data_IF_276326802065
#
_entry.id   IF_276326802065
#
_cell.length_a   1.000
_cell.length_b   1.000
_cell.length_c   1.000
_cell.angle_alpha   90.00
_cell.angle_beta   90.00
_cell.angle_gamma   90.00
#
_symmetry.space_group_name_H-M   'P 1'
#
loop_
_entity.id
_entity.type
_entity.pdbx_description
1 polymer ?
#
# COMPACT_ATOMS: atom_id res chain seq x y z
N UNK A 1 22.76 -8.55 11.65
CA UNK A 1 21.37 -8.03 10.10
C UNK A 1 20.12 -8.74 11.40
N UNK A 2 19.11 -7.70 11.45
CA UNK A 2 17.68 -7.92 11.80
C UNK A 2 16.74 -8.93 10.98
N UNK A 3 16.30 -10.06 11.22
CA UNK A 3 15.12 -10.56 10.63
C UNK A 3 13.56 -9.75 10.48
N UNK A 4 13.07 -9.47 9.46
CA UNK A 4 11.82 -8.77 8.65
C UNK A 4 11.40 -9.35 10.36
N UNK A 5 10.63 -10.40 10.77
CA UNK A 5 10.32 -10.14 11.78
C UNK A 5 10.31 -9.93 13.06
N UNK A 6 11.74 -9.80 13.31
CA UNK A 6 12.46 -8.48 14.18
C UNK A 6 11.90 -7.38 14.35
N UNK A 7 11.85 -6.86 12.92
CA UNK A 7 11.82 -5.48 12.62
C UNK A 7 10.44 -4.97 12.48
N UNK A 8 9.27 -6.03 12.64
CA UNK A 8 8.12 -5.87 12.72
C UNK A 8 7.10 -5.93 13.85
N UNK A 9 7.80 -7.08 15.20
CA UNK A 9 7.31 -6.91 16.32
C UNK A 9 8.02 -5.85 17.23
N UNK A 10 9.35 -5.42 16.59
CA UNK A 10 9.95 -4.32 17.60
C UNK A 10 9.25 -2.98 17.27
N UNK A 11 8.90 -2.74 15.93
CA UNK A 11 8.11 -1.76 15.52
C UNK A 11 6.85 -1.57 15.83
N UNK A 12 6.05 -2.42 15.71
CA UNK A 12 4.79 -2.68 16.96
C UNK A 12 4.54 -2.24 18.39
N UNK A 13 5.57 -2.81 18.67
CA UNK A 13 5.81 -2.97 20.09
C UNK A 13 6.22 -1.13 20.76
N UNK A 14 7.14 -0.62 20.23
CA UNK A 14 7.41 0.57 19.84
C UNK A 14 6.02 1.45 19.74
N UNK A 15 5.60 1.24 18.44
CA UNK A 15 4.40 2.10 18.32
C UNK A 15 3.15 2.19 19.44
N UNK A 16 3.35 1.14 20.04
CA UNK A 16 1.96 0.99 21.34
C UNK A 16 3.22 1.82 22.35
N UNK A 17 3.82 1.58 22.73
CA UNK A 17 5.00 2.26 23.57
C UNK A 17 4.27 4.09 23.78
N UNK A 18 4.61 4.20 21.92
CA UNK A 18 4.44 6.10 21.81
C UNK A 18 2.82 6.04 21.78
N UNK A 19 1.74 5.06 22.20
CA UNK A 19 0.64 5.49 22.39
C UNK A 19 -0.75 4.96 21.26
N UNK A 20 -0.11 4.41 20.49
CA UNK A 20 -0.70 3.83 19.59
C UNK A 20 -1.77 2.75 19.93
N UNK A 21 -3.04 2.75 19.34
CA UNK A 21 -4.14 1.81 19.89
C UNK A 21 -3.37 0.41 19.03
N UNK A 22 -3.45 -0.87 19.64
CA UNK A 22 -2.93 -2.06 18.95
C UNK A 22 -2.95 -2.25 17.80
N UNK A 23 -4.37 -2.02 16.92
CA UNK A 23 -4.50 -2.26 15.62
C UNK A 23 -3.65 -1.03 14.83
N UNK A 24 -3.16 -0.13 15.23
CA UNK A 24 -2.68 0.81 14.41
C UNK A 24 -1.27 0.23 14.80
N UNK A 25 -0.98 -0.07 15.89
CA UNK A 25 0.75 -0.66 16.17
C UNK A 25 0.87 -2.09 15.07
N UNK A 26 0.23 -2.81 14.90
CA UNK A 26 0.13 -3.66 13.97
C UNK A 26 0.66 -3.62 12.50
N UNK A 27 -0.58 -2.18 12.01
CA UNK A 27 -0.33 -1.89 10.74
C UNK A 27 0.97 -1.09 10.54
N UNK A 28 1.72 -0.42 11.85
CA UNK A 28 2.74 0.36 11.84
C UNK A 28 4.60 -1.08 11.53
N UNK A 29 3.67 -2.35 12.21
CA UNK A 29 4.96 -3.14 12.00
C UNK A 29 5.21 -3.84 10.96
N UNK A 30 4.20 -3.92 10.12
CA UNK A 30 3.65 -4.16 8.78
C UNK A 30 4.60 -3.30 7.79
N UNK A 31 4.15 -2.42 8.15
CA UNK A 31 4.69 -1.23 7.38
C UNK A 31 5.76 -0.84 7.44
N UNK A 32 6.45 -0.66 8.41
CA UNK A 32 7.91 -0.94 8.74
C UNK A 32 8.98 -2.14 8.23
N UNK A 33 8.58 -3.25 8.70
CA UNK A 33 9.11 -4.29 7.78
C UNK A 33 8.95 -4.24 6.24
N UNK A 34 7.76 -3.96 5.17
CA UNK A 34 7.92 -3.58 3.87
C UNK A 34 8.91 -2.50 3.85
N UNK A 35 8.81 -1.36 4.54
CA UNK A 35 9.79 -0.04 3.86
C UNK A 35 11.43 -0.91 4.20
N UNK A 36 11.83 -1.39 5.08
CA UNK A 36 13.35 -2.00 5.28
C UNK A 36 12.84 -3.07 3.93
N UNK A 37 12.16 -4.26 3.65
CA UNK A 37 12.62 -4.87 2.95
C UNK A 37 12.74 -4.11 1.19
N UNK A 38 12.19 -3.41 0.80
CA UNK A 38 12.40 -2.54 -0.44
C UNK A 38 13.77 -1.59 -0.13
N UNK A 39 14.75 -2.04 0.94
CA UNK A 39 15.97 -0.52 0.94
C UNK A 39 15.47 0.45 1.81
N UNK A 40 14.04 0.61 2.02
CA UNK A 40 14.12 2.38 2.77
C UNK A 40 13.83 2.39 3.96
N UNK A 41 14.33 3.61 4.60
CA UNK A 41 14.59 3.96 5.83
C UNK A 41 13.40 3.75 6.89
N UNK A 42 12.59 2.99 6.88
CA UNK A 42 11.82 2.92 7.82
C UNK A 42 12.06 2.87 8.98
N UNK A 43 12.46 2.14 9.71
CA UNK A 43 13.57 2.61 11.15
C UNK A 43 13.83 3.56 11.70
N UNK A 44 14.87 3.99 10.36
CA UNK A 44 15.22 5.34 10.85
C UNK A 44 14.23 6.81 11.09
N UNK A 45 12.94 6.22 10.24
CA UNK A 45 12.29 7.91 9.98
C UNK A 45 11.40 7.23 11.18
N UNK A 46 11.01 6.10 11.59
CA UNK A 46 9.69 6.14 12.61
C UNK A 46 10.40 6.40 13.95
N UNK A 47 11.39 6.05 14.35
CA UNK A 47 12.41 6.17 15.28
C UNK A 47 12.66 7.71 15.52
N UNK A 48 12.75 8.43 14.50
CA UNK A 48 12.90 10.00 14.63
C UNK A 48 11.75 10.83 15.10
N UNK A 49 10.82 10.43 13.98
CA UNK A 49 9.38 10.47 14.51
C UNK A 49 8.57 10.24 16.16
N UNK A 50 9.38 9.21 16.69
CA UNK A 50 8.93 8.77 17.88
C UNK A 50 9.22 9.93 18.75
N UNK A 51 10.82 10.27 18.55
CA UNK A 51 10.99 11.28 19.54
C UNK A 51 11.09 12.17 19.33
N UNK A 52 10.37 13.06 18.10
CA UNK A 52 9.73 14.50 17.70
C UNK A 52 8.47 14.25 18.65
N UNK A 53 7.30 13.16 18.73
CA UNK A 53 6.71 13.01 19.33
C UNK A 53 6.57 13.29 20.81
N UNK A 54 7.82 13.41 21.54
CA UNK A 54 7.48 14.11 22.88
C UNK A 54 7.65 14.88 23.45
N UNK A 55 7.47 15.80 21.97
CA UNK A 55 7.99 17.43 22.22
C UNK A 55 6.83 18.28 21.18
N UNK A 56 6.31 16.98 20.35
CA UNK A 56 6.30 17.92 18.90
C UNK A 56 4.78 17.17 18.99
N UNK A 57 3.42 18.05 18.33
CA UNK A 57 2.23 17.49 18.42
C UNK A 57 2.07 17.64 16.32
N UNK A 58 0.78 16.56 16.23
CA UNK A 58 0.89 16.27 15.11
C UNK A 58 -0.80 16.40 14.80
N UNK A 59 -1.42 16.86 13.69
CA UNK A 59 -2.83 16.43 13.45
C UNK A 59 -3.25 15.14 13.20
N UNK A 60 -4.28 14.73 13.58
CA UNK A 60 -5.16 13.47 12.85
C UNK A 60 -6.05 13.59 11.73
N UNK A 61 -5.61 13.17 10.46
CA UNK A 61 -6.41 13.45 9.47
C UNK A 61 -6.96 11.66 9.60
N UNK A 62 -8.08 11.91 9.59
CA UNK A 62 -9.26 11.13 9.82
C UNK A 62 -9.97 10.73 8.21
N UNK A 63 -10.12 12.02 7.81
CA UNK A 63 -10.96 11.66 6.50
C UNK A 63 -10.38 12.10 5.32
N UNK A 64 -10.03 11.32 4.21
CA UNK A 64 -9.10 11.68 2.84
C UNK A 64 -10.06 12.54 2.00
N UNK A 65 -9.92 13.38 1.70
CA UNK A 65 -10.18 14.28 0.97
C UNK A 65 -9.52 14.96 -0.70
N UNK A 66 -9.68 15.08 -1.61
CA UNK A 66 -8.81 15.42 -2.87
C UNK A 66 -7.86 16.54 -2.25
N UNK A 67 -8.12 17.64 -1.36
CA UNK A 67 -7.06 18.55 -0.80
C UNK A 67 -7.07 17.86 0.42
N UNK A 68 -5.93 18.02 1.13
CA UNK A 68 -5.63 17.63 2.75
C UNK A 68 -4.92 18.44 3.41
N UNK A 69 -5.44 19.73 3.56
CA UNK A 69 -4.84 20.64 3.76
C UNK A 69 -4.61 21.31 5.16
N UNK A 70 -3.08 21.27 6.09
CA UNK A 70 -3.04 21.44 7.38
C UNK A 70 -2.43 22.85 7.73
N UNK A 71 -3.07 24.09 8.38
CA UNK A 71 -2.32 25.01 8.71
C UNK A 71 -1.70 25.48 9.64
N UNK A 72 -1.74 23.99 10.76
CA UNK A 72 -1.23 25.15 12.22
C UNK A 72 -0.43 23.69 12.58
N UNK A 73 -0.66 22.48 12.31
CA UNK A 73 -0.01 21.16 12.38
C UNK A 73 0.27 20.52 11.21
N UNK A 74 1.62 19.55 11.65
CA UNK A 74 1.67 18.91 10.17
C UNK A 74 0.94 17.21 10.32
N UNK A 75 0.38 16.70 9.53
CA UNK A 75 -0.30 15.62 9.34
C UNK A 75 0.70 14.50 10.84
N UNK A 76 0.17 13.52 11.08
CA UNK A 76 0.36 12.65 11.82
C UNK A 76 0.66 11.58 10.61
N UNK A 77 1.84 11.01 9.79
CA UNK A 77 1.57 9.76 8.71
C UNK A 77 1.26 8.80 9.15
N UNK A 78 1.20 8.41 10.10
CA UNK A 78 0.48 6.82 10.22
C UNK A 78 -1.06 6.84 10.25
N UNK A 79 -1.72 7.74 11.14
CA UNK A 79 -2.89 8.23 11.51
C UNK A 79 -3.07 8.12 9.82
N UNK A 80 -2.96 9.40 8.96
CA UNK A 80 -3.16 9.57 7.67
C UNK A 80 -3.21 8.31 6.89
N UNK A 81 -2.33 7.43 7.15
CA UNK A 81 -1.89 6.22 6.11
C UNK A 81 -2.99 5.08 6.55
N UNK A 82 -3.74 5.08 8.06
CA UNK A 82 -3.92 4.37 8.62
C UNK A 82 -5.68 4.87 7.63
N UNK A 83 -5.92 5.86 7.72
CA UNK A 83 -7.50 6.75 7.08
C UNK A 83 -7.37 6.37 5.56
N UNK A 84 -6.44 6.54 4.75
CA UNK A 84 -5.81 6.23 3.54
C UNK A 84 -6.27 4.84 3.17
N UNK A 85 -5.75 3.66 3.99
CA UNK A 85 -6.08 2.41 3.70
C UNK A 85 -7.67 1.79 3.76
N UNK A 86 -8.01 2.57 4.89
CA UNK A 86 -9.13 2.32 5.72
C UNK A 86 -10.69 2.88 4.18
N UNK A 87 -10.17 3.94 3.40
CA UNK A 87 -10.60 4.54 2.66
C UNK A 87 -10.50 4.57 1.24
N UNK A 88 -9.97 3.02 0.85
CA UNK A 88 -8.84 3.20 -0.24
C UNK A 88 -10.17 3.17 -1.22
N UNK A 89 -11.42 2.28 -1.25
CA UNK A 89 -12.05 2.21 -2.57
C UNK A 89 -13.17 3.46 -2.23
N UNK A 90 -13.25 4.07 -1.36
CA UNK A 90 -13.78 5.33 -1.17
C UNK A 90 -13.77 6.57 -2.65
N UNK A 91 -12.20 6.46 -2.22
CA UNK A 91 -11.08 7.47 -2.76
C UNK A 91 -10.75 6.83 -4.10
N UNK A 92 -11.06 5.48 -4.36
CA UNK A 92 -10.15 4.75 -5.53
C UNK A 92 -10.27 5.67 -7.27
N UNK A 93 -11.52 6.64 -7.32
CA UNK A 93 -12.17 7.51 -8.32
C UNK A 93 -11.61 8.83 -8.24
N UNK A 94 -10.45 9.48 -7.26
CA UNK A 94 -9.88 10.34 -7.64
C UNK A 94 -8.36 9.99 -8.50
N UNK A 95 -8.16 10.97 -9.46
CA UNK A 95 -7.37 10.97 -10.46
C UNK A 95 -5.71 11.79 -9.55
N UNK A 96 -6.43 12.13 -8.87
CA UNK A 96 -4.83 13.16 -7.91
C UNK A 96 -5.26 13.45 -6.57
N UNK A 97 -4.81 13.11 -5.79
CA UNK A 97 -4.67 14.08 -4.21
C UNK A 97 -3.54 14.68 -3.87
N UNK A 98 -4.03 15.63 -3.10
CA UNK A 98 -3.38 16.31 -2.60
C UNK A 98 -2.41 16.41 -0.77
N UNK A 99 -2.04 16.62 -0.57
CA UNK A 99 -1.47 16.43 1.14
C UNK A 99 -0.56 17.51 1.25
N UNK A 100 -1.12 19.10 2.33
CA UNK A 100 0.26 19.55 2.37
C UNK A 100 0.62 19.11 4.22
N UNK A 101 2.04 19.37 4.20
CA UNK A 101 2.13 19.58 5.45
C UNK A 101 2.47 17.79 6.26
N UNK A 102 2.85 17.02 5.26
CA UNK A 102 2.62 15.83 5.95
C UNK A 102 3.96 15.75 6.70
N UNK A 103 4.20 15.20 8.33
CA UNK A 103 5.28 14.50 8.33
C UNK A 103 5.95 13.04 8.18
N UNK A 104 6.92 13.07 8.25
CA UNK A 104 7.74 11.56 7.58
C UNK A 104 7.25 11.01 6.64
N UNK A 105 6.90 11.58 5.17
CA UNK A 105 6.16 11.06 4.41
C UNK A 105 6.81 9.45 3.67
N UNK A 106 8.05 9.23 4.20
CA UNK A 106 8.49 7.70 3.99
C UNK A 106 7.49 6.45 4.69
N UNK A 107 7.15 6.95 6.08
CA UNK A 107 5.88 6.28 6.64
C UNK A 107 4.42 6.18 6.35
N UNK A 108 3.97 7.00 5.92
CA UNK A 108 3.00 7.00 4.81
C UNK A 108 2.89 6.17 3.66
N UNK A 109 4.52 6.02 2.73
CA UNK A 109 4.06 5.46 1.51
C UNK A 109 3.66 3.60 1.86
N UNK A 110 3.96 3.01 2.68
CA UNK A 110 3.59 1.48 2.58
C UNK A 110 2.12 1.20 2.46
N UNK A 111 1.13 2.48 3.57
CA UNK A 111 -0.23 2.33 3.25
C UNK A 111 -0.75 2.87 2.36
N UNK A 112 -0.37 3.49 0.98
CA UNK A 112 -0.37 3.69 -0.29
C UNK A 112 -0.44 2.57 -1.02
N UNK A 113 0.90 2.00 -1.05
CA UNK A 113 1.54 0.42 -1.86
C UNK A 113 0.22 -0.25 -1.49
N UNK A 114 -0.04 -0.64 -0.15
CA UNK A 114 -1.34 -1.69 -0.02
C UNK A 114 -2.50 -0.82 -0.15
N UNK A 115 -2.71 0.16 -0.47
CA UNK A 115 -3.80 0.65 -1.30
C UNK A 115 -3.98 0.69 -2.35
N UNK A 116 -3.01 0.76 -3.05
CA UNK A 116 -2.76 0.16 -4.24
C UNK A 116 -3.59 -1.54 -4.50
N UNK A 117 -3.10 -2.51 -4.00
CA UNK A 117 -3.42 -3.51 -4.26
C UNK A 117 -4.76 -3.91 -3.61
N UNK A 118 -5.29 -2.99 -3.07
CA UNK A 118 -7.03 -2.71 -2.56
C UNK A 118 -7.44 -2.49 -3.69
N UNK A 119 -7.43 -1.20 -3.92
CA UNK A 119 -8.01 -0.75 -5.42
C UNK A 119 -7.87 -1.57 -6.73
N UNK A 120 -6.75 -2.44 -6.68
CA UNK A 120 -6.78 -3.00 -8.11
C UNK A 120 -5.54 -1.69 -9.24
N UNK A 121 -5.56 -0.57 -8.56
CA UNK A 121 -4.80 0.64 -9.44
C UNK A 121 -3.33 1.16 -8.95
N UNK A 122 -2.55 1.32 -10.25
CA UNK A 122 -1.30 1.92 -9.72
C UNK A 122 -1.17 2.88 -9.01
N UNK A 123 -0.68 3.67 -8.03
CA UNK A 123 0.11 4.80 -7.22
C UNK A 123 1.10 5.61 -7.53
N UNK A 124 1.13 6.59 -8.08
CA UNK A 124 2.47 7.31 -7.87
C UNK A 124 2.23 8.28 -7.05
N UNK A 125 3.25 8.19 -6.30
CA UNK A 125 3.49 9.14 -5.03
C UNK A 125 4.77 10.36 -5.60
N UNK A 126 4.70 11.51 -5.27
CA UNK A 126 5.99 12.29 -5.30
C UNK A 126 5.84 13.57 -4.69
N UNK A 127 6.91 14.05 -3.96
CA UNK A 127 7.04 15.28 -3.11
C UNK A 127 8.51 15.06 -2.79
N UNK A 128 8.82 16.55 -2.91
CA UNK A 128 10.21 17.14 -3.50
C UNK A 128 11.10 16.50 -4.82
N UNK A 129 12.26 16.24 -4.53
CA UNK A 129 13.00 15.16 -5.56
C UNK A 129 12.39 13.64 -5.39
N UNK A 130 11.87 12.94 -4.87
CA UNK A 130 11.47 11.76 -4.58
C UNK A 130 10.24 11.59 -5.52
N UNK A 131 10.11 10.38 -5.95
CA UNK A 131 8.87 10.13 -6.92
C UNK A 131 8.77 8.45 -6.54
N UNK A 132 7.57 7.80 -6.05
CA UNK A 132 7.74 6.47 -6.43
C UNK A 132 6.41 5.60 -7.01
N UNK A 133 6.48 4.59 -8.05
CA UNK A 133 5.40 3.86 -7.77
C UNK A 133 5.36 2.56 -7.58
N UNK A 134 3.89 2.58 -6.66
CA UNK A 134 3.28 1.66 -6.29
C UNK A 134 2.77 0.60 -7.00
N UNK A 135 2.55 -0.76 -6.93
CA UNK A 135 1.96 -1.34 -8.16
C UNK A 135 0.82 -1.89 -7.05
N UNK A 136 0.29 -3.21 -8.00
CA UNK A 136 -1.02 -4.08 -7.85
C UNK A 136 -0.04 -5.27 -6.37
N UNK A 137 1.12 -5.70 -6.53
CA UNK A 137 1.79 -6.55 -5.89
C UNK A 137 2.37 -6.75 -4.43
N UNK A 138 1.81 -5.04 -3.99
CA UNK A 138 2.72 -4.32 -2.95
C UNK A 138 4.04 -4.18 -2.93
N UNK A 139 4.47 -3.80 -4.29
CA UNK A 139 5.92 -3.34 -4.31
C UNK A 139 6.05 -1.79 -4.31
N UNK A 140 7.48 -1.34 -4.10
CA UNK A 140 7.94 0.26 -4.39
C UNK A 140 9.20 0.21 -5.39
N UNK A 141 8.71 0.70 -6.26
CA UNK A 141 9.51 1.40 -7.29
C UNK A 141 9.63 2.73 -6.92
N UNK A 142 11.35 2.88 -6.80
CA UNK A 142 11.67 4.09 -6.61
C UNK A 142 12.78 5.01 -7.47
N UNK A 143 12.61 6.76 -7.73
CA UNK A 143 13.73 6.97 -8.65
C UNK A 143 15.16 7.40 -8.25
N UNK A 144 14.96 7.44 -6.62
CA UNK A 144 16.06 8.03 -6.20
C UNK A 144 15.86 7.60 -4.50
N UNK A 145 16.98 6.71 -4.53
CA UNK A 145 17.10 6.25 -2.98
C UNK A 145 17.96 7.19 -1.87
N UNK A 146 17.86 8.21 -1.14
CA UNK A 146 18.16 8.88 -0.27
C UNK A 146 17.60 8.14 0.63
N UNK A 147 18.85 7.62 1.67
CA UNK A 147 18.55 6.99 2.98
C UNK A 147 18.80 8.12 4.12
N UNK A 148 18.08 9.02 3.99
CA UNK A 148 17.77 10.12 4.70
C UNK A 148 16.55 10.24 5.57
N UNK A 149 16.60 11.06 6.64
CA UNK A 149 15.31 11.07 7.51
C UNK A 149 14.79 12.63 6.55
N UNK A 150 13.70 12.26 6.41
CA UNK A 150 12.40 13.66 5.76
C UNK A 150 11.72 14.05 6.88
N UNK A 151 11.99 14.61 7.47
CA UNK A 151 10.78 14.80 8.68
C UNK A 151 9.06 15.85 8.29
N UNK A 152 9.33 16.36 7.25
CA UNK A 152 7.90 17.16 6.82
C UNK A 152 8.12 17.05 5.14
N UNK A 153 7.11 16.90 4.48
CA UNK A 153 6.87 17.11 2.98
C UNK A 153 5.98 18.32 3.44
N UNK A 154 6.50 19.68 2.52
CA UNK A 154 5.08 20.62 2.52
C UNK A 154 3.77 20.20 1.68
N UNK A 155 4.59 19.88 0.50
CA UNK A 155 3.42 19.22 -0.39
C UNK A 155 3.69 17.62 -1.29
N UNK A 156 2.74 16.79 -0.86
CA UNK A 156 3.13 15.44 -1.04
C UNK A 156 1.73 15.66 -2.17
N UNK A 157 1.98 15.13 -3.53
CA UNK A 157 0.97 14.32 -4.63
C UNK A 157 0.93 13.14 -4.61
N UNK A 158 -0.41 12.58 -4.38
CA UNK A 158 -0.71 11.02 -4.58
C UNK A 158 -1.41 10.80 -5.78
N UNK A 159 -0.77 10.54 -7.16
CA UNK A 159 -1.41 10.08 -8.63
C UNK A 159 -2.26 8.80 -7.87
N UNK A 160 -3.63 8.51 -8.40
CA UNK A 160 -4.27 6.60 -8.73
C UNK A 160 -4.17 6.90 -10.42
N UNK A 161 -3.42 5.86 -11.07
CA UNK A 161 -3.00 5.79 -12.30
C UNK A 161 -4.24 4.79 -12.91
N UNK A 162 -5.01 4.58 -13.72
CA UNK A 162 -6.17 3.83 -14.20
C UNK A 162 -5.04 2.86 -15.06
N UNK A 163 -5.20 1.40 -15.46
CA UNK A 163 -4.26 0.59 -15.93
C UNK A 163 -4.94 0.81 -17.06
N UNK A 164 -4.10 0.69 -18.50
CA UNK A 164 -4.05 0.72 -19.62
C UNK A 164 -3.17 -0.42 -20.38
N UNK A 165 -3.92 -1.67 -20.99
CA UNK A 165 -3.52 -2.41 -21.94
C UNK A 165 -3.11 -2.18 -22.81
N UNK A 166 -1.48 -3.09 -23.17
CA UNK A 166 -0.58 -2.87 -23.35
C UNK A 166 -1.24 -3.51 -25.47
N UNK A 167 -1.94 -4.05 -25.41
CA UNK A 167 -2.73 -4.75 -26.68
C UNK A 167 -3.97 -4.67 -26.88
N UNK A 168 -4.09 -4.72 -27.82
CA UNK A 168 -5.64 -4.30 -28.73
C UNK A 168 -6.78 -5.77 -28.85
N UNK A 169 -7.72 -5.55 -29.12
CA UNK A 169 -9.05 -6.67 -29.30
C UNK A 169 -8.54 -7.58 -29.92
N UNK A 170 -7.39 -7.44 -30.99
CA UNK A 170 -7.31 -8.55 -32.24
C UNK A 170 -6.21 -9.32 -31.31
N UNK A 171 -5.11 -8.75 -30.88
CA UNK A 171 -4.22 -9.27 -30.24
C UNK A 171 -4.88 -10.13 -29.25
N UNK A 172 -5.53 -9.75 -28.23
CA UNK A 172 -6.26 -10.58 -27.14
C UNK A 172 -7.17 -12.31 -28.03
N UNK A 173 -8.13 -11.21 -29.32
CA UNK A 173 -8.67 -12.71 -29.80
C UNK A 173 -7.55 -13.59 -29.78
N UNK A 174 -6.56 -13.06 -31.34
CA UNK A 174 -5.52 -14.25 -31.13
C UNK A 174 -5.12 -15.32 -30.30
N UNK A 175 -4.77 -14.45 -29.13
CA UNK A 175 -4.24 -15.06 -27.77
C UNK A 175 -5.24 -15.90 -27.13
N UNK A 176 -6.49 -15.73 -27.11
CA UNK A 176 -7.53 -16.28 -26.67
C UNK A 176 -8.20 -17.48 -27.31
N UNK A 177 -7.99 -17.35 -28.74
CA UNK A 177 -8.40 -19.00 -29.38
C UNK A 177 -6.95 -19.51 -29.34
N UNK A 178 -5.68 -19.11 -29.41
CA UNK A 178 -4.71 -20.44 -28.80
C UNK A 178 -5.32 -21.27 -27.09
N UNK A 179 -5.49 -20.37 -26.61
CA UNK A 179 -5.79 -20.69 -24.88
C UNK A 179 -6.50 -21.79 -24.97
N UNK A 180 -7.78 -21.81 -26.60
CA UNK A 180 -9.25 -22.74 -26.22
C UNK A 180 -8.80 -23.99 -27.06
N UNK A 181 -7.19 -24.14 -27.12
CA UNK A 181 -6.21 -24.94 -27.60
C UNK A 181 -6.43 -26.07 -26.39
N UNK A 182 -6.22 -25.91 -25.36
CA UNK A 182 -6.30 -25.98 -23.99
C UNK A 182 -7.28 -27.26 -23.55
N UNK A 183 -8.60 -26.82 -23.87
CA UNK A 183 -9.86 -27.29 -23.54
C UNK A 183 -10.00 -28.58 -24.25
N UNK A 184 -10.10 -29.72 -23.10
CA UNK A 184 -10.58 -30.71 -23.45
C UNK A 184 -12.33 -30.94 -23.62
N UNK A 185 -12.88 -31.22 -25.13
CA UNK A 185 -13.91 -31.65 -24.80
C UNK A 185 -14.63 -32.37 -23.86
N UNK A 186 -15.97 -31.70 -22.85
CA UNK A 186 -16.17 -32.34 -22.17
C UNK A 186 -17.13 -33.74 -22.48
N UNK A 187 -16.65 -34.96 -22.56
CA UNK A 187 -17.36 -36.18 -22.31
C UNK A 187 -18.22 -36.70 -21.52
N UNK A 188 -18.86 -37.48 -21.44
CA UNK A 188 -19.67 -37.90 -20.22
C UNK A 188 -18.80 -38.57 -19.32
N UNK A 189 -17.24 -38.99 -19.61
CA UNK A 189 -16.73 -39.48 -18.89
C UNK A 189 -16.22 -39.20 -18.26
N UNK A 190 -15.74 -37.76 -18.71
CA UNK A 190 -14.94 -36.74 -17.99
C UNK A 190 -16.18 -36.14 -16.68
N UNK A 191 -17.16 -36.18 -17.04
CA UNK A 191 -18.47 -35.50 -16.13
C UNK A 191 -18.74 -36.57 -15.12
N UNK A 192 -18.15 -37.85 -15.04
CA UNK A 192 -18.52 -39.23 -14.45
C UNK A 192 -17.54 -39.13 -13.14
N UNK A 193 -15.89 -38.52 -14.38
CA UNK A 193 -14.66 -39.05 -13.19
C UNK A 193 -14.34 -37.27 -12.58
N UNK A 194 -15.24 -36.70 -12.86
CA UNK A 194 -14.81 -35.38 -11.64
C UNK A 194 -14.85 -35.13 -10.27
N UNK A 195 -13.99 -35.25 -9.69
CA UNK A 195 -13.96 -35.45 -8.03
C UNK A 195 -15.04 -34.28 -7.55
N UNK A 196 -16.07 -34.89 -7.39
CA UNK A 196 -17.62 -34.42 -7.00
C UNK A 196 -18.58 -35.10 -7.62
N UNK A 197 -18.49 -35.55 -8.73
CA UNK A 197 -19.68 -36.16 -9.80
C UNK A 197 -20.09 -37.60 -9.35
N UNK A 198 -19.65 -38.16 -7.78
CA UNK A 198 -20.00 -39.22 -7.81
C UNK A 198 -21.51 -39.67 -7.80
N UNK A 199 -22.36 -40.28 -7.91
CA UNK A 199 -23.77 -40.04 -8.11
C UNK A 199 -23.95 -41.42 -6.66
N UNK A 200 -22.79 -41.66 -5.80
CA UNK A 200 -22.83 -42.94 -4.69
C UNK A 200 -22.45 -41.97 -3.46
N UNK A 201 -22.63 -40.54 -3.23
CA UNK A 201 -22.78 -40.31 -1.89
C UNK A 201 -24.41 -40.54 -1.19
N UNK A 202 -24.58 -41.44 -0.98
CA UNK A 202 -25.48 -42.09 0.04
C UNK A 202 -24.38 -42.96 0.90
N UNK A 203 -24.81 -41.78 1.95
CA UNK A 203 -24.69 -41.98 3.31
C UNK A 203 -24.38 -41.04 4.63
#
# INVERSE_FOLDING_TARGET
MKSLSEIDTTSKRASRASGFSWGIAEEVGKNIRLLELFGLPGIKNLTQYYLDRKSKKYENLKIINQKNISNTLAFCPIIAGVSFLDQSKKIENYTKLIFENLAYPILFLPFLSRSSEIMGKKISLSFDENEFLLNLNVNILVNKNDNQILPLAKKLEVKILENEDSFNDEEWKNLYALSEETFVEETDSLKQSGAGAGLTDND
#
